data_IF_445600686973
#
_entry.id   IF_445600686973
#
_cell.length_a   1.000
_cell.length_b   1.000
_cell.length_c   1.000
_cell.angle_alpha   90.00
_cell.angle_beta   90.00
_cell.angle_gamma   90.00
#
_symmetry.space_group_name_H-M   'P 1'
#
loop_
_entity.id
_entity.type
_entity.pdbx_description
1 polymer ?
#
# COMPACT_ATOMS: atom_id res chain seq x y z
N UNK A 1 12.04 -18.19 32.77
CA UNK A 1 11.60 -17.48 33.35
C UNK A 1 10.16 -16.68 32.40
N UNK A 2 8.81 -16.02 33.42
CA UNK A 2 8.14 -15.72 33.04
C UNK A 2 8.22 -14.08 32.53
N UNK A 3 8.09 -13.62 31.09
CA UNK A 3 8.20 -12.21 30.48
C UNK A 3 7.05 -11.25 31.59
N UNK A 4 7.48 -10.32 32.18
CA UNK A 4 6.10 -9.16 32.89
C UNK A 4 5.71 -8.65 31.84
N UNK A 5 4.02 -9.27 31.64
CA UNK A 5 3.95 -8.02 30.40
C UNK A 5 3.46 -6.60 30.65
N UNK A 6 3.09 -6.39 31.97
CA UNK A 6 2.92 -4.90 32.22
C UNK A 6 4.25 -4.04 32.27
N UNK A 7 5.08 -5.19 32.55
CA UNK A 7 6.96 -4.07 32.60
C UNK A 7 6.52 -4.25 30.92
N UNK A 8 6.68 -4.94 30.15
CA UNK A 8 6.37 -5.36 28.75
C UNK A 8 5.96 -3.94 28.02
N UNK A 9 4.59 -3.80 28.23
CA UNK A 9 4.11 -2.90 27.67
C UNK A 9 4.47 -1.85 27.98
N UNK A 10 4.58 -1.42 29.22
CA UNK A 10 5.03 0.31 29.65
C UNK A 10 6.27 0.48 29.28
N UNK A 11 6.96 -0.15 29.46
CA UNK A 11 8.49 0.29 28.29
C UNK A 11 8.23 0.48 26.73
N UNK A 12 7.39 -0.62 26.22
CA UNK A 12 7.55 -0.48 24.94
C UNK A 12 6.87 0.95 24.87
N UNK A 13 5.63 1.10 25.18
CA UNK A 13 4.73 2.74 25.17
C UNK A 13 5.33 3.77 25.23
N UNK A 14 6.12 3.76 26.09
CA UNK A 14 7.19 4.63 26.53
C UNK A 14 8.31 4.83 25.84
N UNK A 15 9.00 3.77 25.21
CA UNK A 15 9.82 4.06 24.11
C UNK A 15 9.18 4.54 22.87
N UNK A 16 7.93 3.92 22.32
CA UNK A 16 7.50 4.78 21.21
C UNK A 16 6.98 6.26 21.70
N UNK A 17 6.36 6.56 22.79
CA UNK A 17 5.72 7.48 23.23
C UNK A 17 7.17 8.61 23.28
N UNK A 18 8.02 8.38 23.93
CA UNK A 18 9.54 9.06 24.06
C UNK A 18 10.06 9.50 22.56
N UNK A 19 9.97 8.41 21.76
CA UNK A 19 10.67 8.67 20.36
C UNK A 19 9.86 9.78 19.65
N UNK A 20 8.35 9.24 19.50
CA UNK A 20 7.55 10.00 18.63
C UNK A 20 7.46 11.65 19.36
N UNK A 21 8.05 12.14 20.34
CA UNK A 21 8.03 13.30 20.80
C UNK A 21 9.24 14.18 20.54
N UNK A 22 10.38 12.92 20.59
CA UNK A 22 11.51 13.59 20.14
C UNK A 22 11.47 14.16 18.71
N UNK A 23 10.80 13.55 17.72
CA UNK A 23 10.30 13.64 16.46
C UNK A 23 9.96 15.18 16.45
N UNK A 24 8.81 15.33 17.09
CA UNK A 24 8.13 16.49 17.28
C UNK A 24 8.93 17.52 17.25
N UNK A 25 9.95 17.24 18.30
CA UNK A 25 11.03 18.47 19.16
C UNK A 25 12.03 18.54 17.82
N UNK A 26 12.67 17.77 17.13
CA UNK A 26 13.80 17.61 16.34
C UNK A 26 13.37 17.53 15.32
N UNK A 27 12.35 17.19 14.34
CA UNK A 27 12.05 17.11 13.14
C UNK A 27 13.19 15.72 12.80
N UNK A 28 13.39 16.13 11.68
CA UNK A 28 14.15 15.65 10.69
C UNK A 28 16.06 15.57 10.89
N UNK A 29 16.31 15.87 11.96
CA UNK A 29 17.38 15.98 12.89
C UNK A 29 17.66 14.66 13.45
N UNK A 30 16.70 13.99 14.00
CA UNK A 30 16.04 12.96 14.92
C UNK A 30 17.55 11.42 13.77
N UNK A 31 17.95 10.87 14.92
CA UNK A 31 18.24 9.60 14.49
C UNK A 31 17.63 8.56 13.68
N UNK A 32 17.64 8.44 12.24
CA UNK A 32 16.45 7.55 11.50
C UNK A 32 16.52 5.96 12.72
N UNK A 33 17.94 5.84 13.06
CA UNK A 33 17.77 4.82 13.98
C UNK A 33 16.56 4.19 15.12
N UNK A 34 17.03 5.44 15.91
CA UNK A 34 15.75 5.81 17.00
C UNK A 34 14.31 5.30 16.70
N UNK A 35 14.22 5.86 15.81
CA UNK A 35 12.79 5.69 14.76
C UNK A 35 12.49 4.59 14.42
N UNK A 36 13.68 3.92 13.41
CA UNK A 36 13.63 2.41 13.16
C UNK A 36 13.23 1.72 14.18
N UNK A 37 13.73 2.07 15.34
CA UNK A 37 13.67 1.12 16.31
C UNK A 37 12.19 1.03 16.72
N UNK A 38 11.91 2.19 17.25
CA UNK A 38 10.78 2.38 17.95
C UNK A 38 9.07 1.93 17.36
N UNK A 39 9.08 2.42 15.77
CA UNK A 39 8.49 1.95 14.82
C UNK A 39 8.44 0.07 14.68
N UNK A 40 9.86 -0.56 14.68
CA UNK A 40 9.71 -2.36 14.50
C UNK A 40 9.40 -2.57 16.29
N UNK A 41 9.09 -1.99 17.31
CA UNK A 41 8.80 -2.62 18.30
C UNK A 41 7.42 -2.36 18.05
N UNK A 42 6.89 -1.21 17.54
CA UNK A 42 5.23 -1.02 17.75
C UNK A 42 4.86 -2.21 16.65
N UNK A 43 5.84 -2.70 15.26
CA UNK A 43 5.41 -3.41 14.85
C UNK A 43 5.22 -4.80 15.56
N UNK A 44 6.17 -5.51 16.31
CA UNK A 44 5.96 -6.87 16.72
C UNK A 44 4.54 -6.63 17.61
N UNK A 45 4.86 -5.39 18.64
CA UNK A 45 3.81 -5.08 20.20
C UNK A 45 2.27 -5.70 18.97
N UNK A 46 1.81 -5.69 18.21
CA UNK A 46 0.85 -5.93 17.89
C UNK A 46 0.22 -7.53 18.08
N UNK A 47 1.33 -8.42 18.60
CA UNK A 47 1.24 -10.07 18.27
C UNK A 47 0.55 -10.03 19.91
N UNK A 48 0.57 -9.00 20.64
CA UNK A 48 0.21 -9.06 22.07
C UNK A 48 -0.99 -8.29 21.98
N UNK A 49 -1.47 -7.50 21.29
CA UNK A 49 -2.48 -6.28 21.22
C UNK A 49 -3.79 -6.68 20.09
N UNK A 50 -3.06 -7.67 19.25
CA UNK A 50 -4.41 -8.04 18.15
C UNK A 50 -4.11 -9.60 18.06
N UNK A 51 -4.02 -10.67 19.10
CA UNK A 51 -3.21 -11.81 18.52
C UNK A 51 -3.87 -12.56 17.91
N UNK A 52 -5.14 -12.38 17.42
CA UNK A 52 -6.51 -13.08 16.40
C UNK A 52 -5.96 -12.31 14.41
N UNK A 53 -5.18 -11.63 14.33
CA UNK A 53 -4.69 -11.05 13.23
C UNK A 53 -3.52 -11.50 12.59
N UNK A 54 -2.61 -12.66 13.50
CA UNK A 54 -1.52 -13.81 13.26
C UNK A 54 -1.83 -15.30 12.79
N UNK A 55 -1.40 -15.87 12.72
CA UNK A 55 -1.50 -17.26 11.98
C UNK A 55 -0.78 -17.92 13.86
N UNK A 56 -1.88 -17.82 14.93
CA UNK A 56 -1.48 -18.14 15.93
C UNK A 56 -2.23 -17.91 17.08
N UNK A 57 -2.95 -19.20 17.40
CA UNK A 57 -3.58 -19.25 19.03
C UNK A 57 -4.94 -18.35 19.47
N UNK A 58 -5.83 -18.38 19.61
CA UNK A 58 -6.87 -17.96 20.35
C UNK A 58 -6.78 -17.99 22.17
N UNK A 59 -6.20 -16.69 22.00
CA UNK A 59 -5.99 -15.69 23.49
C UNK A 59 -6.90 -14.33 23.14
N UNK A 60 -7.71 -14.10 24.49
CA UNK A 60 -8.33 -12.72 24.12
C UNK A 60 -7.47 -11.88 23.76
N UNK A 61 -8.10 -10.60 23.51
CA UNK A 61 -7.19 -9.46 23.31
C UNK A 61 -7.06 -8.95 24.33
N UNK A 62 -6.12 -8.57 24.95
CA UNK A 62 -5.93 -7.83 26.23
C UNK A 62 -6.50 -6.35 26.14
N UNK A 63 -7.04 -5.83 26.49
CA UNK A 63 -8.00 -4.59 26.18
C UNK A 63 -7.49 -3.38 26.68
N UNK A 64 -6.10 -3.60 27.26
CA UNK A 64 -5.48 -2.62 27.86
C UNK A 64 -4.08 -2.88 26.43
N UNK A 65 -3.79 -3.96 25.87
CA UNK A 65 -2.43 -3.89 25.11
C UNK A 65 -3.15 -2.89 23.95
N UNK A 66 -4.77 -3.28 23.60
CA UNK A 66 -5.23 -3.02 22.24
C UNK A 66 -5.27 -1.21 22.34
N UNK A 67 -6.01 -1.21 23.98
CA UNK A 67 -6.04 0.87 23.73
C UNK A 67 -4.66 1.01 23.67
N UNK A 68 -3.48 0.76 23.92
CA UNK A 68 -2.24 1.39 24.19
C UNK A 68 -1.57 0.85 22.28
N UNK A 69 -2.10 0.37 21.87
CA UNK A 69 -1.97 0.47 20.59
C UNK A 69 -2.51 1.35 19.66
N UNK A 70 -3.77 1.30 19.89
CA UNK A 70 -4.88 2.92 19.77
C UNK A 70 -3.90 4.01 19.89
N UNK A 71 -3.29 4.28 21.23
CA UNK A 71 -2.50 5.50 21.27
C UNK A 71 -1.45 5.69 20.75
N UNK A 72 -0.70 4.83 20.07
CA UNK A 72 0.40 4.44 19.68
C UNK A 72 0.54 4.82 18.03
N UNK A 73 -0.76 4.23 17.73
CA UNK A 73 -1.12 4.67 16.28
C UNK A 73 -1.64 5.91 16.48
N UNK A 74 -2.59 6.84 16.89
CA UNK A 74 -2.57 8.39 16.51
C UNK A 74 -1.63 8.79 16.58
N UNK A 75 -0.73 8.73 18.10
CA UNK A 75 0.57 9.63 18.21
C UNK A 75 1.60 9.36 16.51
N UNK A 76 1.54 8.04 15.97
CA UNK A 76 2.27 7.43 14.92
C UNK A 76 1.39 8.60 13.93
N UNK A 77 0.35 8.74 13.63
CA UNK A 77 -0.22 9.13 12.20
C UNK A 77 -0.50 10.52 12.40
N UNK A 78 -0.52 10.82 14.20
CA UNK A 78 -0.27 12.39 14.37
C UNK A 78 1.12 13.13 14.07
N UNK A 79 1.68 12.49 14.23
CA UNK A 79 3.41 12.59 13.91
C UNK A 79 4.29 13.35 12.49
N UNK A 80 4.75 13.73 12.60
CA UNK A 80 5.87 14.57 11.42
C UNK A 80 6.48 13.17 10.30
N UNK A 81 5.93 11.92 10.61
CA UNK A 81 6.43 10.58 10.64
C UNK A 81 7.19 9.88 8.85
N UNK A 82 5.66 10.80 8.08
CA UNK A 82 5.37 10.38 6.91
C UNK A 82 6.23 10.97 5.89
N UNK A 83 6.70 11.93 6.53
CA UNK A 83 7.60 13.57 5.92
C UNK A 83 9.51 13.04 5.85
N UNK A 84 9.45 11.74 6.95
CA UNK A 84 10.64 11.58 7.17
C UNK A 84 11.67 11.49 5.67
N UNK A 85 12.86 11.57 5.84
CA UNK A 85 13.82 11.61 4.77
C UNK A 85 14.26 10.06 4.35
N UNK A 86 14.29 9.49 5.10
CA UNK A 86 15.20 7.85 5.50
C UNK A 86 13.75 6.58 4.60
N UNK A 87 14.27 6.03 4.34
CA UNK A 87 13.27 5.12 3.19
C UNK A 87 12.87 4.00 4.13
N UNK A 88 13.29 3.88 4.56
CA UNK A 88 12.92 2.70 5.87
C UNK A 88 12.35 2.74 6.16
N UNK A 89 11.56 4.11 7.22
CA UNK A 89 10.82 4.74 7.91
C UNK A 89 9.64 4.68 7.32
N UNK A 90 9.87 6.01 5.79
CA UNK A 90 8.28 5.26 5.40
C UNK A 90 7.59 4.40 5.11
N UNK A 91 8.41 3.23 4.57
CA UNK A 91 7.83 1.37 4.49
C UNK A 91 7.25 1.26 5.68
N UNK A 92 7.94 1.24 6.37
CA UNK A 92 7.95 0.85 7.87
C UNK A 92 6.52 1.39 8.72
N UNK A 93 6.37 2.93 8.14
CA UNK A 93 4.83 3.54 8.76
C UNK A 93 4.25 2.87 7.69
N UNK A 94 4.11 2.99 6.31
CA UNK A 94 3.10 2.07 5.78
C UNK A 94 2.93 0.62 6.16
N UNK A 95 3.88 0.08 6.17
CA UNK A 95 4.06 -1.68 6.55
C UNK A 95 2.84 -1.71 8.09
N UNK A 96 3.16 -0.76 9.26
CA UNK A 96 2.38 -0.77 10.55
C UNK A 96 0.95 -0.52 10.43
N UNK A 97 0.68 1.02 9.50
CA UNK A 97 -0.17 0.91 8.75
C UNK A 97 -1.49 0.22 8.62
N UNK A 98 -0.58 -0.96 7.46
CA UNK A 98 -1.65 -1.82 6.73
C UNK A 98 -1.09 -2.96 7.77
N UNK A 99 -0.98 -3.34 8.76
CA UNK A 99 -0.86 -4.27 9.58
C UNK A 99 -1.99 -3.94 10.72
N UNK A 100 -2.22 -3.11 10.99
CA UNK A 100 -2.94 -2.14 12.01
C UNK A 100 -4.01 -1.62 11.98
N UNK A 101 -4.55 -1.66 10.48
CA UNK A 101 -5.69 -1.55 9.86
C UNK A 101 -7.14 -1.30 10.49
N UNK A 102 -7.15 -2.54 11.32
CA UNK A 102 -8.49 -2.22 12.10
C UNK A 102 -8.26 -1.45 13.07
N UNK A 103 -7.13 -0.70 13.74
CA UNK A 103 -7.40 0.60 14.19
C UNK A 103 -8.15 1.45 13.49
N UNK A 104 -8.34 1.95 12.03
CA UNK A 104 -8.96 2.76 11.08
C UNK A 104 -10.50 2.51 11.05
N UNK A 105 -10.70 0.90 11.23
CA UNK A 105 -12.11 0.98 11.45
C UNK A 105 -13.01 1.50 12.12
N UNK A 106 -12.16 1.46 13.30
CA UNK A 106 -12.68 2.15 14.64
C UNK A 106 -12.56 3.23 14.92
N UNK A 107 -11.61 4.45 13.98
CA UNK A 107 -11.19 5.54 14.30
C UNK A 107 -11.03 6.06 12.57
N UNK A 108 -12.40 6.18 12.24
CA UNK A 108 -12.02 6.39 10.88
C UNK A 108 -11.78 8.01 10.22
N UNK A 109 -11.93 8.64 11.00
CA UNK A 109 -11.15 10.13 11.17
C UNK A 109 -9.78 10.59 10.56
N UNK A 110 -8.78 9.05 11.04
CA UNK A 110 -7.41 9.16 10.40
C UNK A 110 -7.04 8.49 9.23
N UNK A 111 -8.38 7.91 8.20
CA UNK A 111 -8.34 7.35 7.28
C UNK A 111 -7.73 8.19 6.03
N UNK A 112 -8.75 9.77 6.15
CA UNK A 112 -7.93 10.75 4.99
C UNK A 112 -6.71 11.58 5.32
N UNK A 113 -6.00 11.39 6.05
CA UNK A 113 -4.46 11.41 6.32
C UNK A 113 -3.42 10.63 6.06
N UNK A 114 -3.93 8.85 6.25
CA UNK A 114 -3.48 8.26 5.73
C UNK A 114 -3.46 8.22 4.48
N UNK A 115 -4.22 8.04 3.93
CA UNK A 115 -4.48 8.24 2.96
C UNK A 115 -3.81 9.13 2.03
N UNK A 116 -3.71 10.72 2.21
CA UNK A 116 -2.97 11.57 1.91
C UNK A 116 -1.78 11.11 1.56
N UNK A 117 -0.88 10.79 2.75
CA UNK A 117 0.54 10.24 2.93
C UNK A 117 0.55 9.07 2.07
N UNK A 118 -0.35 7.78 1.53
CA UNK A 118 -0.20 7.14 0.72
C UNK A 118 0.04 7.52 -0.52
N UNK A 119 -0.88 8.18 -0.88
CA UNK A 119 -1.03 8.90 -1.87
C UNK A 119 0.32 9.63 -2.66
N UNK A 120 1.03 10.13 -1.74
CA UNK A 120 2.01 11.09 -1.59
C UNK A 120 3.47 9.79 -1.80
N UNK A 121 3.22 8.67 -1.58
CA UNK A 121 4.57 7.86 -0.91
C UNK A 121 4.53 6.91 -2.31
N UNK A 122 3.07 6.51 -2.87
CA UNK A 122 3.46 5.77 -4.43
C UNK A 122 3.61 6.72 -5.29
N UNK A 123 4.09 7.81 -4.99
CA UNK A 123 4.74 8.96 -5.60
C UNK A 123 6.54 9.22 -6.11
N UNK A 124 6.81 8.18 -4.99
CA UNK A 124 8.15 8.31 -4.68
C UNK A 124 9.02 8.23 -5.35
N UNK A 125 9.99 8.65 -5.41
CA UNK A 125 11.33 8.89 -7.15
C UNK A 125 12.46 7.63 -6.85
N UNK A 126 12.20 7.10 -5.65
CA UNK A 126 13.31 5.61 -5.45
C UNK A 126 12.16 4.54 -5.63
N UNK A 127 13.11 3.29 -6.79
CA UNK A 127 12.18 2.69 -7.51
C UNK A 127 11.62 1.73 -6.01
N UNK A 128 12.27 0.75 -5.58
CA UNK A 128 12.15 0.12 -4.45
C UNK A 128 10.85 0.37 -3.86
N UNK A 129 10.91 1.73 -2.93
CA UNK A 129 9.61 2.22 -2.49
C UNK A 129 8.63 2.47 -3.18
N UNK A 130 8.76 3.29 -4.36
CA UNK A 130 7.40 3.23 -4.94
C UNK A 130 6.74 1.52 -5.35
N UNK A 131 7.47 0.89 -5.87
CA UNK A 131 6.92 -0.81 -5.91
C UNK A 131 6.57 -1.48 -4.81
N UNK A 132 7.05 -0.86 -3.41
CA UNK A 132 6.36 -1.68 -2.02
C UNK A 132 5.70 -0.62 -1.84
N UNK A 133 5.33 0.27 -2.28
CA UNK A 133 4.15 1.37 -1.94
C UNK A 133 2.84 0.98 -2.61
N UNK A 134 2.90 0.46 -3.66
CA UNK A 134 1.57 0.32 -4.53
C UNK A 134 1.35 -0.68 -3.90
N UNK A 135 2.19 -2.09 -3.63
CA UNK A 135 1.56 -3.11 -2.89
C UNK A 135 1.08 -2.68 -1.58
N UNK A 136 1.43 -1.87 -0.64
CA UNK A 136 1.11 -1.40 0.58
C UNK A 136 -0.39 -0.38 0.39
N UNK A 137 -0.56 0.16 -0.56
CA UNK A 137 -1.31 0.89 -0.77
C UNK A 137 -2.41 0.37 -1.45
N UNK A 138 -2.84 -0.48 -2.04
CA UNK A 138 -3.22 -1.51 -2.26
C UNK A 138 -3.95 -2.03 -1.14
N UNK A 139 -2.73 -2.88 -0.32
CA UNK A 139 -3.08 -3.89 0.65
C UNK A 139 -4.28 -2.79 1.90
N UNK A 140 -4.41 -1.84 1.68
CA UNK A 140 -4.62 -0.70 2.91
C UNK A 140 -6.10 -0.31 2.48
N UNK A 141 -6.21 0.02 0.94
CA UNK A 141 -7.28 0.03 -0.01
C UNK A 141 -8.37 -1.53 -0.08
N UNK A 142 -7.64 -2.13 -0.16
CA UNK A 142 -8.68 -3.86 0.01
C UNK A 142 -9.88 -3.85 1.71
N UNK A 143 -8.57 -3.40 2.48
CA UNK A 143 -9.08 -3.16 4.43
C UNK A 143 -10.31 -2.61 4.16
N UNK A 144 -9.87 -1.27 4.13
CA UNK A 144 -10.76 -0.13 4.20
C UNK A 144 -11.59 -0.03 2.98
N UNK A 145 -11.82 -0.66 1.94
CA UNK A 145 -13.01 -0.43 1.14
C UNK A 145 -14.30 -0.75 1.52
N UNK A 146 -14.80 -0.41 2.29
CA UNK A 146 -16.23 -0.02 3.12
C UNK A 146 -16.01 1.48 3.43
N UNK A 147 -15.17 1.99 3.87
CA UNK A 147 -14.64 3.77 4.21
C UNK A 147 -14.23 4.27 3.22
N UNK A 148 -13.45 4.02 1.90
CA UNK A 148 -13.35 4.93 0.83
C UNK A 148 -13.93 5.41 0.07
N UNK A 149 -15.38 4.75 -0.07
CA UNK A 149 -16.07 5.32 -1.61
C UNK A 149 -16.01 6.67 -1.61
N UNK A 150 -16.27 7.41 -0.26
CA UNK A 150 -16.37 8.97 -0.30
C UNK A 150 -15.11 10.03 -1.02
N UNK A 151 -13.94 9.11 -0.95
CA UNK A 151 -12.61 10.06 -1.73
C UNK A 151 -12.19 8.94 -2.67
N UNK A 152 -13.01 8.21 -3.13
CA UNK A 152 -12.86 6.86 -4.36
C UNK A 152 -12.15 8.16 -5.72
N UNK A 153 -13.37 9.07 -6.01
CA UNK A 153 -13.03 10.43 -7.18
C UNK A 153 -11.63 10.88 -7.01
N UNK A 154 -10.57 11.35 -6.25
CA UNK A 154 -9.98 12.13 -5.24
C UNK A 154 -8.85 11.13 -5.76
N UNK A 155 -8.81 10.10 -5.01
CA UNK A 155 -7.89 8.81 -5.04
C UNK A 155 -7.36 8.14 -6.49
N UNK A 156 -8.35 8.28 -7.35
CA UNK A 156 -8.45 7.94 -8.51
C UNK A 156 -7.21 8.50 -9.54
N UNK A 157 -8.58 9.93 -9.35
CA UNK A 157 -7.44 10.97 -9.94
C UNK A 157 -5.86 11.05 -9.72
N UNK A 158 -5.63 11.05 -8.20
CA UNK A 158 -4.19 11.43 -7.80
C UNK A 158 -3.27 10.83 -8.14
N UNK A 159 -3.74 9.36 -8.58
CA UNK A 159 -2.81 8.02 -8.91
C UNK A 159 -2.60 8.12 -10.61
N UNK A 160 -3.43 8.56 -10.88
CA UNK A 160 -4.19 8.59 -12.78
C UNK A 160 -2.65 8.63 -13.43
N UNK A 161 -1.24 9.37 -13.12
CA UNK A 161 -0.42 9.77 -13.91
C UNK A 161 0.28 8.73 -13.32
N UNK A 162 0.12 7.42 -12.89
CA UNK A 162 0.87 6.55 -12.11
C UNK A 162 -0.02 5.16 -12.89
N UNK A 163 -0.82 5.39 -13.52
CA UNK A 163 -1.80 4.09 -14.62
C UNK A 163 -1.20 3.85 -16.33
N UNK A 164 -0.43 5.07 -16.49
CA UNK A 164 0.25 4.84 -18.34
C UNK A 164 1.19 3.54 -18.18
N UNK A 165 1.12 2.30 -19.27
CA UNK A 165 1.72 1.50 -19.04
C UNK A 165 2.66 1.55 -20.15
N UNK A 166 3.87 1.21 -19.99
CA UNK A 166 4.91 1.39 -20.79
C UNK A 166 6.03 0.18 -20.76
N UNK A 167 5.21 -1.03 -21.63
CA UNK A 167 6.35 -2.37 -22.24
C UNK A 167 7.75 -1.83 -22.85
N UNK A 168 7.97 -2.37 -22.07
CA UNK A 168 9.87 -2.55 -22.52
C UNK A 168 9.96 -3.75 -22.55
N UNK A 169 10.89 -4.19 -24.17
CA UNK A 169 11.25 -5.84 -24.28
C UNK A 169 12.69 -6.06 -23.91
N UNK A 170 12.91 -6.97 -23.29
CA UNK A 170 14.63 -6.96 -22.37
C UNK A 170 15.13 -6.91 -23.08
N UNK A 171 16.41 -6.42 -23.40
CA UNK A 171 17.83 -6.38 -24.68
C UNK A 171 18.05 -7.64 -23.79
N UNK A 172 18.65 -8.13 -25.19
CA UNK A 172 19.53 -9.68 -25.44
C UNK A 172 20.93 -9.73 -24.32
N UNK A 173 21.50 -8.15 -24.07
CA UNK A 173 22.42 -8.50 -23.40
C UNK A 173 22.04 -8.57 -21.59
N UNK A 174 20.60 -8.84 -21.63
CA UNK A 174 20.42 -8.71 -19.87
C UNK A 174 20.73 -9.86 -18.86
N UNK A 175 20.88 -11.14 -19.96
CA UNK A 175 21.14 -12.73 -19.45
C UNK A 175 22.38 -12.75 -18.55
N UNK A 176 23.18 -12.04 -18.89
CA UNK A 176 24.64 -12.33 -18.74
C UNK A 176 25.74 -12.22 -17.65
N UNK A 177 25.03 -10.63 -16.58
CA UNK A 177 25.30 -10.09 -15.52
C UNK A 177 24.37 -10.43 -14.19
N UNK A 178 23.43 -10.32 -14.29
CA UNK A 178 22.23 -10.40 -13.36
C UNK A 178 22.34 -10.47 -11.56
N UNK A 179 22.66 -9.99 -11.06
CA UNK A 179 23.13 -10.11 -9.70
C UNK A 179 21.69 -10.22 -9.37
N UNK A 180 21.54 -11.10 -8.30
CA UNK A 180 19.82 -11.16 -7.98
C UNK A 180 19.24 -10.20 -7.21
N UNK A 181 20.07 -8.78 -6.84
CA UNK A 181 19.22 -7.68 -6.55
C UNK A 181 19.26 -6.72 -7.76
N UNK A 182 19.27 -7.04 -8.68
CA UNK A 182 18.97 -6.87 -9.83
C UNK A 182 17.34 -6.97 -10.88
N UNK A 183 17.16 -8.58 -10.27
CA UNK A 183 15.75 -8.59 -11.13
C UNK A 183 14.47 -8.32 -10.66
N UNK A 184 14.81 -7.48 -9.31
CA UNK A 184 13.39 -6.68 -9.04
C UNK A 184 13.53 -5.35 -9.64
N UNK A 185 14.16 -5.04 -10.46
CA UNK A 185 14.39 -3.66 -11.10
C UNK A 185 14.00 -3.80 -12.32
N UNK A 186 13.79 -5.36 -13.10
CA UNK A 186 13.28 -5.48 -15.00
C UNK A 186 12.41 -4.40 -14.78
N UNK A 187 11.48 -4.27 -16.23
CA UNK A 187 10.54 -3.67 -16.54
C UNK A 187 9.19 -4.69 -16.54
N UNK A 188 9.55 -5.49 -16.45
CA UNK A 188 8.47 -6.77 -16.10
C UNK A 188 8.19 -6.86 -14.64
N UNK A 189 9.57 -6.65 -13.78
CA UNK A 189 8.75 -6.66 -12.39
C UNK A 189 7.93 -5.39 -11.91
N UNK A 190 8.32 -4.20 -12.69
CA UNK A 190 7.86 -2.85 -12.54
C UNK A 190 6.24 -2.44 -13.21
N UNK A 191 6.10 -3.66 -14.25
CA UNK A 191 4.96 -4.34 -14.51
C UNK A 191 4.12 -4.40 -13.53
N UNK A 192 4.60 -6.14 -12.85
CA UNK A 192 3.81 -6.69 -12.11
C UNK A 192 3.40 -6.02 -10.77
N UNK A 193 4.60 -4.87 -10.40
CA UNK A 193 4.02 -4.10 -9.18
C UNK A 193 3.16 -3.02 -9.40
N UNK A 194 2.46 -2.37 -10.71
CA UNK A 194 1.92 -1.25 -10.88
C UNK A 194 0.52 -2.09 -11.26
N UNK A 195 0.24 -3.31 -10.88
CA UNK A 195 -0.68 -4.32 -11.01
C UNK A 195 -1.26 -3.95 -9.79
N UNK A 196 -0.78 -3.64 -8.55
CA UNK A 196 -1.45 -3.42 -7.58
C UNK A 196 -2.13 -1.90 -7.78
N UNK A 197 -2.08 -1.06 -8.51
CA UNK A 197 -2.26 0.20 -8.67
C UNK A 197 -4.07 -0.12 -9.33
N UNK A 198 -4.10 -0.45 -10.43
CA UNK A 198 -5.09 -0.96 -10.90
C UNK A 198 -6.11 -1.94 -10.19
N UNK A 199 -5.50 -3.35 -9.08
CA UNK A 199 -6.58 -3.92 -8.25
C UNK A 199 -6.80 -2.93 -7.10
N UNK A 200 -6.34 -1.88 -6.61
CA UNK A 200 -6.60 -1.06 -5.92
C UNK A 200 -7.60 -0.09 -6.10
N UNK A 201 -7.64 0.56 -7.45
CA UNK A 201 -8.78 0.89 -8.31
C UNK A 201 -9.85 0.21 -8.31
N UNK A 202 -9.80 -0.72 -8.90
CA UNK A 202 -10.89 -1.73 -8.79
C UNK A 202 -11.60 -1.80 -7.46
N UNK A 203 -10.92 -2.27 -6.56
CA UNK A 203 -11.83 -2.10 -4.74
C UNK A 203 -12.24 -1.23 -4.42
N UNK A 204 -11.84 0.34 -5.22
CA UNK A 204 -12.18 1.57 -4.14
C UNK A 204 -13.27 1.75 -5.20
N UNK A 205 -13.65 1.52 -6.62
CA UNK A 205 -14.84 1.50 -7.68
C UNK A 205 -15.91 0.64 -7.19
N UNK A 206 -15.50 -0.24 -6.41
CA UNK A 206 -16.38 -1.06 -6.07
C UNK A 206 -17.24 -1.16 -5.12
N UNK A 207 -17.39 -0.12 -4.19
CA UNK A 207 -17.72 0.36 -3.10
C UNK A 207 -19.35 -0.21 -2.84
N UNK A 208 -19.85 -0.31 -2.06
CA UNK A 208 -21.39 -0.62 -2.32
C UNK A 208 -21.74 1.03 -1.54
N UNK A 209 -21.32 1.91 -1.03
CA UNK A 209 -21.36 3.42 -0.24
C UNK A 209 -22.06 4.14 -1.68
N UNK A 210 -20.99 3.45 -2.96
CA UNK A 210 -21.34 4.50 -3.99
C UNK A 210 -22.16 4.19 -5.21
N UNK A 211 -22.77 5.11 -5.65
CA UNK A 211 -23.90 4.98 -6.57
C UNK A 211 -23.42 4.25 -8.20
N UNK A 212 -24.60 3.09 -8.56
CA UNK A 212 -23.88 2.68 -9.78
C UNK A 212 -23.38 3.30 -10.78
N UNK A 213 -23.84 4.26 -11.00
CA UNK A 213 -23.65 5.42 -12.07
C UNK A 213 -22.29 5.63 -11.77
N UNK A 214 -21.99 6.08 -10.41
CA UNK A 214 -20.45 6.72 -9.85
C UNK A 214 -19.64 5.73 -10.50
N UNK A 215 -19.52 4.39 -9.76
CA UNK A 215 -18.95 3.31 -10.21
C UNK A 215 -18.76 2.83 -11.58
N UNK A 216 -19.30 2.95 -12.70
CA UNK A 216 -18.85 3.18 -14.11
C UNK A 216 -18.56 4.01 -14.66
N UNK A 217 -18.40 5.43 -13.67
CA UNK A 217 -17.51 6.44 -14.07
C UNK A 217 -15.91 6.40 -13.86
N UNK A 218 -16.39 6.20 -12.60
CA UNK A 218 -14.93 5.15 -12.11
C UNK A 218 -14.20 4.36 -12.91
N UNK A 219 -14.64 3.40 -13.22
CA UNK A 219 -14.19 2.34 -14.20
C UNK A 219 -13.94 2.83 -15.33
N UNK A 220 -14.74 3.72 -16.03
CA UNK A 220 -14.42 4.53 -17.19
C UNK A 220 -13.01 5.26 -17.77
N UNK A 221 -13.15 6.05 -16.70
CA UNK A 221 -11.91 6.82 -16.06
C UNK A 221 -10.45 6.46 -16.34
N UNK A 222 -10.40 4.69 -16.25
CA UNK A 222 -9.37 4.12 -16.36
C UNK A 222 -9.64 2.99 -17.70
N UNK A 223 -10.39 2.59 -18.12
CA UNK A 223 -10.83 1.69 -18.55
C UNK A 223 -10.20 2.41 -20.32
N UNK A 224 -10.88 3.36 -19.95
CA UNK A 224 -11.01 4.02 -21.55
C UNK A 224 -9.87 4.24 -22.16
N UNK A 225 -8.69 5.26 -21.52
CA UNK A 225 -7.17 5.17 -21.69
C UNK A 225 -6.76 4.27 -22.16
N UNK A 226 -6.79 2.80 -21.79
CA UNK A 226 -6.48 1.43 -21.92
C UNK A 226 -6.72 0.71 -23.25
N UNK A 227 -8.18 1.38 -23.34
CA UNK A 227 -8.64 1.00 -24.71
C UNK A 227 -8.11 1.56 -25.72
N UNK A 228 -8.30 2.65 -25.54
CA UNK A 228 -7.65 3.50 -26.83
C UNK A 228 -5.93 3.72 -27.19
N UNK A 229 -5.24 2.89 -26.00
CA UNK A 229 -3.83 2.58 -26.01
C UNK A 229 -3.76 1.82 -26.66
N UNK A 230 -4.36 0.41 -26.23
CA UNK A 230 -4.53 -0.97 -27.33
C UNK A 230 -4.88 -0.55 -28.44
N UNK A 231 -6.53 0.00 -28.96
CA UNK A 231 -6.20 0.40 -30.65
C UNK A 231 -4.83 1.06 -31.26
N UNK A 232 -4.33 2.03 -31.03
CA UNK A 232 -3.22 2.43 -31.45
C UNK A 232 -1.88 1.13 -31.49
N UNK A 233 -1.69 0.77 -30.70
CA UNK A 233 -0.80 -0.82 -30.62
C UNK A 233 -1.26 -1.95 -31.42
N UNK A 234 -2.59 -2.15 -31.77
CA UNK A 234 -2.55 -3.11 -32.74
C UNK A 234 -2.24 -2.91 -34.21
N UNK A 235 -2.21 -2.58 -35.15
CA UNK A 235 -1.40 -2.26 -36.12
C UNK A 235 -0.40 -2.62 -36.16
N UNK A 236 0.50 -2.47 -34.98
CA UNK A 236 1.90 -2.63 -35.23
C UNK A 236 2.20 -3.88 -34.62
N UNK A 237 1.49 -4.52 -33.29
CA UNK A 237 1.55 -6.12 -33.06
C UNK A 237 1.35 -6.97 -34.25
N UNK A 238 -0.08 -6.75 -35.07
CA UNK A 238 -0.96 -7.61 -36.15
C UNK A 238 1.12 -7.50 -37.38
N UNK A 239 1.61 -6.33 -37.32
CA UNK A 239 3.40 -6.48 -38.25
C UNK A 239 4.48 -7.36 -37.62
N UNK A 240 4.15 -7.56 -36.91
CA UNK A 240 5.01 -8.54 -36.01
C UNK A 240 6.06 -7.54 -34.81
N UNK A 241 5.83 -6.55 -34.18
CA UNK A 241 6.40 -5.45 -33.46
C UNK A 241 6.35 -6.44 -31.95
N UNK A 242 7.30 -6.65 -31.49
CA UNK A 242 7.43 -7.44 -29.94
C UNK A 242 7.00 -6.71 -29.17
N UNK A 243 7.39 -5.05 -29.05
CA UNK A 243 6.98 -4.17 -27.93
C UNK A 243 5.77 -3.90 -27.79
N UNK A 244 4.70 -3.62 -29.30
CA UNK A 244 3.53 -3.07 -29.22
C UNK A 244 2.77 -4.94 -28.76
N UNK A 245 3.20 -6.01 -29.23
CA UNK A 245 2.56 -7.50 -28.64
C UNK A 245 2.82 -6.95 -27.16
N UNK A 246 3.73 -6.81 -26.01
CA UNK A 246 3.78 -7.21 -24.97
C UNK A 246 2.88 -5.53 -24.12
N UNK A 247 3.13 -4.65 -24.82
CA UNK A 247 1.97 -3.48 -24.55
C UNK A 247 0.71 -4.14 -24.61
N UNK A 248 -0.24 -4.73 -25.66
CA UNK A 248 -1.39 -5.25 -25.10
C UNK A 248 -1.46 -6.30 -24.48
N UNK A 249 -0.06 -7.00 -23.88
CA UNK A 249 -0.71 -8.08 -23.34
C UNK A 249 -0.65 -7.11 -21.98
N UNK A 250 -0.09 -6.39 -21.51
CA UNK A 250 -0.05 -5.47 -20.22
C UNK A 250 -1.19 -4.75 -20.17
N UNK A 251 -1.74 -4.30 -21.04
CA UNK A 251 -2.73 -3.57 -21.02
C UNK A 251 -4.00 -4.71 -20.72
N UNK A 252 -3.59 -5.88 -21.39
CA UNK A 252 -5.04 -7.43 -20.75
C UNK A 252 -4.51 -7.68 -19.62
N UNK A 253 -3.87 -7.53 -19.02
CA UNK A 253 -3.77 -8.25 -17.58
C UNK A 253 -3.77 -7.23 -17.02
N UNK A 254 -3.83 -5.76 -16.93
CA UNK A 254 -4.03 -4.73 -16.37
C UNK A 254 -5.83 -4.17 -15.96
N UNK A 255 -6.26 -5.21 -17.29
CA UNK A 255 -7.77 -5.06 -17.53
C UNK A 255 -8.48 -5.90 -16.45
N UNK A 256 -7.85 -7.08 -16.42
CA UNK A 256 -8.04 -8.50 -15.82
C UNK A 256 -8.09 -8.30 -14.27
N UNK A 257 -6.85 -7.45 -13.39
CA UNK A 257 -6.49 -6.77 -12.35
C UNK A 257 -7.69 -6.05 -11.69
N UNK A 258 -8.02 -5.13 -12.95
CA UNK A 258 -8.74 -4.00 -12.21
C UNK A 258 -10.33 -4.59 -12.08
N UNK A 259 -10.45 -5.37 -13.05
CA UNK A 259 -11.77 -6.47 -12.70
C UNK A 259 -11.88 -7.22 -12.05
N UNK A 260 -10.28 -7.91 -11.66
CA UNK A 260 -10.72 -8.56 -10.22
C UNK A 260 -10.70 -7.77 -8.48
N UNK A 261 -10.26 -6.81 -8.81
CA UNK A 261 -10.23 -5.66 -7.38
C UNK A 261 -11.86 -5.33 -7.30
N UNK A 262 -12.67 -5.22 -8.52
CA UNK A 262 -13.77 -4.86 -8.64
C UNK A 262 -14.87 -6.07 -8.33
N UNK A 263 -14.41 -7.43 -8.13
CA UNK A 263 -15.60 -8.41 -7.88
C UNK A 263 -14.96 -8.77 -6.19
N UNK A 264 -16.38 -8.80 -5.07
CA UNK A 264 -15.34 -9.36 -4.12
C UNK A 264 -15.53 -10.66 -4.03
N UNK A 265 -15.05 -11.50 -5.08
CA UNK A 265 -14.80 -12.62 -5.65
C UNK A 265 -13.43 -13.25 -4.56
N UNK A 266 -13.51 -14.22 -3.95
CA UNK A 266 -12.13 -15.19 -3.32
C UNK A 266 -12.83 -16.43 -3.48
N UNK A 267 -11.30 -16.94 -3.42
CA UNK A 267 -11.54 -18.54 -3.76
C UNK A 267 -12.18 -18.95 -2.97
N UNK A 268 -13.06 -19.82 -2.95
CA UNK A 268 -14.09 -20.78 -2.02
C UNK A 268 -15.47 -20.11 -1.72
N UNK A 269 -15.55 -19.01 -2.12
CA UNK A 269 -16.82 -17.92 -1.26
C UNK A 269 -17.67 -18.39 -3.07
N UNK A 270 -18.67 -19.02 -2.51
CA UNK A 270 -19.65 -19.81 -3.08
C UNK A 270 -20.54 -20.50 -2.42
#
# INVERSE_FOLDING_TARGET
AAIDQQLYMNMLSNLVASTFQTLDQRGSEMDWRDLDLALYEMYLFGELALPNQGLGTKNQPSTEASDRLVVMMQKMVGSGIANFSHPAILLQYMEICVRYCIVFESHPDYIPQVLENFVRLVHHDHVRIKTRSWYLFHRFIKQLRSQVGNVAETVIHSIGDLLPIKAEVPGEDADDDMSSDESDHSADALFNSQLYLFEAIGCISSTHSTPADKQAMYARSVMDPLFQDMEVHLPRAKSGDAQAVLQIHHIVMALGTLAHGFSDWSPGSA
#
